data_IF_577609690480
#
_entry.id   IF_577609690480
#
_cell.length_a   1.000
_cell.length_b   1.000
_cell.length_c   1.000
_cell.angle_alpha   90.00
_cell.angle_beta   90.00
_cell.angle_gamma   90.00
#
_symmetry.space_group_name_H-M   'P 1'
#
loop_
_entity.id
_entity.type
_entity.pdbx_description
1 polymer ?
#
# COMPACT_ATOMS: atom_id res chain seq x y z
N UNK A 1 -7.48 -28.49 -12.74
CA UNK A 1 -8.82 -27.62 -12.37
C UNK A 1 -8.75 -26.71 -13.70
N UNK A 2 -10.11 -26.71 -14.43
CA UNK A 2 -10.33 -25.26 -15.46
C UNK A 2 -10.47 -23.68 -14.69
N UNK A 3 -9.74 -23.15 -15.54
CA UNK A 3 -9.86 -21.59 -15.57
C UNK A 3 -10.18 -21.19 -16.17
N UNK A 4 -10.94 -19.79 -16.02
CA UNK A 4 -12.01 -19.13 -17.19
C UNK A 4 -11.32 -17.76 -17.43
N UNK A 5 -11.37 -17.51 -18.95
CA UNK A 5 -10.73 -15.69 -19.62
C UNK A 5 -12.32 -15.53 -19.63
N UNK A 6 -12.48 -14.01 -19.15
CA UNK A 6 -14.00 -13.55 -19.15
C UNK A 6 -13.13 -12.18 -20.34
N UNK A 7 -11.87 -11.98 -20.77
CA UNK A 7 -11.59 -11.39 -21.49
C UNK A 7 -12.08 -11.37 -23.27
N UNK A 8 -12.62 -13.07 -23.47
CA UNK A 8 -13.23 -13.42 -24.38
C UNK A 8 -14.25 -14.29 -24.52
N UNK A 9 -14.13 -15.75 -24.77
CA UNK A 9 -15.59 -16.71 -24.79
C UNK A 9 -15.85 -17.14 -23.58
N UNK A 10 -14.99 -17.02 -22.45
CA UNK A 10 -15.87 -17.58 -21.27
C UNK A 10 -16.12 -16.59 -19.73
N UNK A 11 -16.56 -15.57 -20.70
CA UNK A 11 -17.53 -14.65 -20.15
C UNK A 11 -18.66 -14.83 -18.79
N UNK A 12 -19.49 -16.12 -19.62
CA UNK A 12 -20.53 -16.79 -19.10
C UNK A 12 -19.90 -17.48 -17.75
N UNK A 13 -19.05 -18.34 -18.38
CA UNK A 13 -18.49 -18.81 -16.75
C UNK A 13 -17.84 -17.87 -15.88
N UNK A 14 -18.14 -17.02 -15.82
CA UNK A 14 -17.42 -16.16 -15.06
C UNK A 14 -18.45 -15.28 -14.54
N UNK A 15 -19.70 -15.71 -14.50
CA UNK A 15 -20.73 -14.85 -14.38
C UNK A 15 -21.33 -13.61 -15.08
N UNK A 16 -21.42 -13.06 -16.15
CA UNK A 16 -21.23 -12.21 -16.79
C UNK A 16 -21.82 -12.18 -18.06
N UNK A 17 -22.39 -11.36 -18.69
CA UNK A 17 -23.21 -11.42 -20.23
C UNK A 17 -22.31 -11.09 -21.30
N UNK A 18 -21.29 -10.31 -20.94
CA UNK A 18 -20.42 -10.18 -22.16
C UNK A 18 -18.86 -9.81 -21.52
N UNK A 19 -17.72 -9.35 -22.10
CA UNK A 19 -16.42 -9.53 -21.64
C UNK A 19 -16.36 -8.62 -20.27
N UNK A 20 -15.49 -8.99 -19.55
CA UNK A 20 -15.10 -8.57 -18.15
C UNK A 20 -13.58 -9.06 -17.97
N UNK A 21 -13.13 -8.07 -16.79
CA UNK A 21 -11.99 -7.52 -15.90
C UNK A 21 -12.17 -8.46 -14.42
N UNK A 22 -13.29 -8.91 -14.60
CA UNK A 22 -13.92 -9.70 -13.34
C UNK A 22 -13.91 -11.70 -13.98
N UNK A 23 -13.55 -12.11 -12.99
CA UNK A 23 -14.41 -13.66 -13.08
C UNK A 23 -14.87 -13.76 -11.76
N UNK A 24 -15.61 -14.47 -11.59
CA UNK A 24 -16.37 -15.48 -10.45
C UNK A 24 -16.87 -16.40 -10.73
N UNK A 25 -16.28 -17.31 -11.22
CA UNK A 25 -17.22 -18.76 -11.40
C UNK A 25 -17.89 -19.45 -10.45
N UNK A 26 -17.27 -19.13 -9.20
CA UNK A 26 -17.95 -19.95 -8.20
C UNK A 26 -19.48 -19.34 -7.63
N UNK A 27 -19.57 -18.42 -8.40
CA UNK A 27 -20.92 -17.55 -7.56
C UNK A 27 -20.78 -17.13 -6.15
N UNK A 28 -19.33 -16.23 -5.82
CA UNK A 28 -19.36 -16.03 -4.36
C UNK A 28 -19.95 -14.50 -4.46
N UNK A 29 -20.02 -13.56 -5.18
CA UNK A 29 -20.32 -12.31 -5.43
C UNK A 29 -21.90 -12.48 -5.82
N UNK A 30 -22.37 -11.38 -5.23
CA UNK A 30 -24.33 -11.74 -6.20
C UNK A 30 -24.65 -10.40 -7.28
N UNK A 31 -25.11 -10.10 -7.99
CA UNK A 31 -25.05 -9.48 -9.34
C UNK A 31 -24.68 -8.36 -8.87
N UNK A 32 -25.38 -7.49 -7.89
CA UNK A 32 -24.87 -6.18 -7.46
C UNK A 32 -23.67 -5.95 -7.33
N UNK A 33 -23.05 -6.52 -6.73
CA UNK A 33 -21.33 -6.70 -6.38
C UNK A 33 -20.52 -7.08 -7.80
N UNK A 34 -20.93 -7.49 -8.62
CA UNK A 34 -20.32 -8.23 -9.36
C UNK A 34 -20.42 -6.83 -10.73
N UNK A 35 -21.33 -6.13 -10.83
CA UNK A 35 -21.58 -4.78 -11.71
C UNK A 35 -20.73 -3.88 -10.70
N UNK A 36 -21.25 -3.97 -10.27
CA UNK A 36 -20.24 -2.67 -9.14
C UNK A 36 -18.65 -2.79 -9.21
N UNK A 37 -18.46 -3.88 -9.25
CA UNK A 37 -16.79 -4.13 -9.24
C UNK A 37 -16.55 -4.05 -10.88
N UNK A 38 -16.94 -4.60 -11.37
CA UNK A 38 -16.96 -4.57 -12.98
C UNK A 38 -16.94 -2.95 -13.20
N UNK A 39 -17.61 -1.87 -12.90
CA UNK A 39 -17.94 -0.27 -13.53
C UNK A 39 -16.40 -0.01 -13.01
N UNK A 40 -16.28 -0.47 -11.80
CA UNK A 40 -14.79 0.51 -10.95
C UNK A 40 -13.75 0.17 -11.58
N UNK A 41 -13.83 -1.43 -12.22
CA UNK A 41 -12.62 -2.15 -13.35
C UNK A 41 -12.28 -1.52 -14.53
N UNK A 42 -13.47 -0.38 -14.93
CA UNK A 42 -13.04 -0.34 -16.27
C UNK A 42 -12.96 1.09 -16.12
N UNK A 43 -12.97 1.74 -14.73
CA UNK A 43 -12.86 3.20 -14.51
C UNK A 43 -11.41 3.26 -14.09
N UNK A 44 -10.71 2.63 -13.92
CA UNK A 44 -9.33 2.18 -13.07
C UNK A 44 -8.04 2.69 -13.78
N UNK A 45 -8.08 2.28 -15.67
CA UNK A 45 -7.04 2.47 -16.32
C UNK A 45 -7.30 3.94 -16.91
N UNK A 46 -8.50 4.30 -17.45
CA UNK A 46 -8.61 5.86 -17.48
C UNK A 46 -8.37 6.95 -16.46
N UNK A 47 -9.25 6.36 -14.74
CA UNK A 47 -8.26 7.24 -13.92
C UNK A 47 -7.06 7.31 -13.83
N UNK A 48 -6.36 6.79 -13.84
CA UNK A 48 -4.72 6.22 -13.77
C UNK A 48 -4.04 6.36 -14.72
N UNK A 49 -4.35 7.01 -15.66
CA UNK A 49 -3.87 7.47 -17.22
C UNK A 49 -3.56 8.70 -17.08
N UNK A 50 -2.09 8.94 -18.22
CA UNK A 50 -1.36 10.29 -17.98
C UNK A 50 -1.95 10.60 -19.30
N UNK A 51 -2.52 9.80 -20.18
CA UNK A 51 -3.27 10.41 -21.95
C UNK A 51 -3.90 11.61 -21.45
N UNK A 52 -3.40 12.32 -22.72
CA UNK A 52 -4.14 13.97 -23.02
C UNK A 52 -4.78 13.49 -24.31
N UNK A 53 -6.25 13.77 -24.71
CA UNK A 53 -7.01 13.70 -25.83
C UNK A 53 -6.17 14.20 -26.85
N UNK A 54 -5.65 13.26 -27.49
CA UNK A 54 -4.95 14.17 -29.35
C UNK A 54 -3.35 13.35 -29.06
N UNK A 55 -2.52 13.05 -27.97
CA UNK A 55 -1.19 12.20 -28.03
C UNK A 55 -1.34 11.48 -29.56
N UNK A 56 -0.03 11.22 -29.46
CA UNK A 56 0.34 11.10 -31.42
C UNK A 56 0.83 9.64 -30.39
N UNK A 57 0.80 8.01 -30.91
CA UNK A 57 0.95 6.86 -30.66
C UNK A 57 2.30 6.79 -29.92
N UNK A 58 3.20 7.34 -30.04
CA UNK A 58 4.96 6.81 -30.06
C UNK A 58 5.09 6.68 -28.67
N UNK A 59 4.68 7.79 -27.91
CA UNK A 59 4.78 7.38 -25.94
C UNK A 59 3.40 6.89 -25.39
N UNK A 60 2.72 6.32 -25.93
CA UNK A 60 1.63 5.56 -25.33
C UNK A 60 1.28 5.05 -23.89
N UNK A 61 2.39 3.93 -23.91
CA UNK A 61 2.82 3.38 -22.76
C UNK A 61 3.81 3.87 -21.47
N UNK A 62 4.33 5.06 -21.94
CA UNK A 62 4.97 5.72 -20.74
C UNK A 62 3.82 6.82 -19.79
N UNK A 63 1.95 7.01 -20.51
CA UNK A 63 1.09 7.40 -20.06
C UNK A 63 -0.09 6.64 -19.88
N UNK A 64 0.23 5.02 -20.03
CA UNK A 64 -1.27 4.11 -19.67
C UNK A 64 -1.23 4.31 -18.80
N UNK A 65 -2.51 3.93 -17.96
CA UNK A 65 -3.22 3.30 -17.09
C UNK A 65 -2.88 2.07 -17.18
N UNK A 66 -2.89 1.76 -15.65
CA UNK A 66 -2.97 0.62 -14.64
C UNK A 66 -4.55 -0.10 -15.35
N UNK A 67 -4.54 -1.21 -15.70
CA UNK A 67 -5.70 -2.45 -15.93
C UNK A 67 -5.57 -3.81 -15.04
N UNK A 68 -6.23 -3.31 -14.19
CA UNK A 68 -6.71 -4.01 -13.23
C UNK A 68 -7.64 -5.39 -13.70
N UNK A 69 -7.40 -6.61 -13.12
CA UNK A 69 -8.34 -7.79 -13.51
C UNK A 69 -8.13 -8.55 -11.83
N UNK A 70 -9.41 -9.23 -11.81
CA UNK A 70 -10.00 -9.64 -10.40
C UNK A 70 -10.01 -11.18 -10.87
N UNK A 71 -10.03 -12.16 -10.05
CA UNK A 71 -10.48 -13.52 -10.12
C UNK A 71 -10.93 -13.81 -8.78
N UNK A 72 -12.37 -14.27 -8.42
CA UNK A 72 -12.63 -14.85 -7.00
C UNK A 72 -12.92 -16.09 -7.21
N UNK A 73 -12.17 -17.31 -6.58
CA UNK A 73 -12.87 -18.67 -6.27
C UNK A 73 -13.34 -18.79 -5.10
N UNK A 74 -14.52 -19.87 -4.81
CA UNK A 74 -14.97 -20.16 -3.39
C UNK A 74 -13.68 -21.19 -2.70
N UNK A 75 -13.24 -21.41 -3.05
CA UNK A 75 -12.13 -22.47 -2.51
C UNK A 75 -10.21 -22.48 -3.33
N UNK A 76 -9.74 -22.17 -3.17
CA UNK A 76 -8.30 -22.42 -3.68
C UNK A 76 -6.89 -22.09 -2.15
N UNK A 77 -6.42 -23.01 -2.40
CA UNK A 77 -4.77 -22.94 -1.55
C UNK A 77 -3.75 -22.14 -2.33
N UNK A 78 -2.82 -21.95 -1.99
CA UNK A 78 -1.63 -20.99 -2.20
C UNK A 78 -1.13 -21.26 -3.55
N UNK A 79 -1.09 -22.82 -3.77
CA UNK A 79 -0.73 -22.97 -5.41
C UNK A 79 -1.89 -23.07 -6.48
N UNK A 80 -3.38 -23.21 -6.56
CA UNK A 80 -4.43 -22.87 -7.13
C UNK A 80 -4.65 -21.23 -7.27
N UNK A 81 -4.39 -20.40 -6.26
CA UNK A 81 -4.30 -19.19 -6.25
C UNK A 81 -3.20 -18.47 -7.40
N UNK A 82 -1.92 -18.62 -6.94
CA UNK A 82 -1.05 -18.51 -7.91
C UNK A 82 -0.88 -19.50 -9.15
N UNK A 83 -1.15 -20.58 -9.45
CA UNK A 83 -1.99 -20.92 -10.47
C UNK A 83 -2.84 -19.97 -11.56
N UNK A 84 -3.92 -19.75 -10.76
CA UNK A 84 -4.65 -18.85 -11.69
C UNK A 84 -4.23 -17.61 -12.02
N UNK A 85 -3.21 -17.26 -11.16
CA UNK A 85 -2.65 -15.90 -11.50
C UNK A 85 -1.49 -15.57 -12.87
N UNK A 86 -0.89 -17.15 -12.90
CA UNK A 86 -0.30 -17.35 -13.45
C UNK A 86 -0.94 -17.43 -15.00
N UNK A 87 -2.03 -18.06 -15.21
CA UNK A 87 -3.16 -18.60 -16.27
C UNK A 87 -3.61 -17.02 -16.47
N UNK A 88 -4.10 -15.58 -15.73
CA UNK A 88 -4.65 -14.21 -15.92
C UNK A 88 -3.75 -14.07 -16.92
N UNK A 89 -2.11 -14.20 -16.39
CA UNK A 89 -0.66 -13.67 -17.37
C UNK A 89 -0.42 -13.82 -18.55
N UNK A 90 -1.20 -14.95 -18.44
CA UNK A 90 -0.67 -15.68 -19.68
C UNK A 90 -1.69 -15.85 -20.65
N UNK A 91 -2.67 -15.77 -20.23
CA UNK A 91 -4.04 -16.70 -21.24
C UNK A 91 -5.05 -15.17 -21.21
N UNK A 92 -5.10 -14.42 -20.30
CA UNK A 92 -6.06 -12.99 -20.53
C UNK A 92 -5.77 -12.03 -21.57
N UNK A 93 -6.29 -11.27 -22.34
CA UNK A 93 -6.57 -10.55 -22.98
C UNK A 93 -6.07 -8.83 -22.25
N UNK A 94 -5.32 -9.04 -21.45
CA UNK A 94 -5.13 -7.94 -20.77
C UNK A 94 -3.75 -7.34 -21.19
N UNK A 95 -4.28 -5.67 -21.25
CA UNK A 95 -2.88 -5.16 -21.56
C UNK A 95 -1.68 -5.59 -22.54
N UNK A 96 -2.11 -5.87 -23.80
CA UNK A 96 -0.87 -6.96 -24.80
C UNK A 96 0.00 -5.85 -25.26
N UNK A 97 -0.53 -4.39 -24.87
CA UNK A 97 0.65 -3.41 -25.60
C UNK A 97 1.37 -2.68 -24.60
N UNK A 98 1.30 -2.11 -23.28
CA UNK A 98 1.66 -1.78 -22.60
C UNK A 98 2.11 -2.50 -21.03
N UNK A 99 1.51 -3.56 -20.92
CA UNK A 99 1.67 -4.77 -19.92
C UNK A 99 1.84 -4.03 -18.49
N UNK A 100 0.78 -3.07 -18.61
CA UNK A 100 0.76 -2.24 -17.33
C UNK A 100 -0.65 -3.06 -16.17
N UNK A 101 -0.36 -4.38 -15.84
CA UNK A 101 -1.36 -5.31 -15.49
C UNK A 101 -1.81 -5.03 -14.14
N UNK A 102 -2.30 -5.04 -13.04
CA UNK A 102 -2.39 -5.52 -11.67
C UNK A 102 -3.24 -6.72 -11.89
N UNK A 103 -3.35 -8.22 -11.26
CA UNK A 103 -4.05 -8.73 -11.31
C UNK A 103 -4.23 -9.49 -10.17
N UNK A 104 -5.56 -9.14 -9.18
CA UNK A 104 -5.71 -9.73 -8.08
C UNK A 104 -6.63 -11.16 -8.11
N UNK A 105 -6.15 -12.31 -7.15
CA UNK A 105 -6.68 -13.76 -7.31
C UNK A 105 -7.09 -13.68 -5.54
N UNK A 106 -8.07 -14.18 -5.08
CA UNK A 106 -8.84 -14.33 -4.09
C UNK A 106 -9.67 -15.72 -3.88
N UNK A 107 -9.74 -16.53 -2.81
CA UNK A 107 -10.02 -17.54 -2.55
C UNK A 107 -10.95 -16.76 -1.02
N UNK A 108 -12.01 -17.08 -1.34
CA UNK A 108 -13.48 -16.39 -0.65
C UNK A 108 -13.51 -17.16 0.99
N UNK A 109 -13.27 -18.23 1.16
CA UNK A 109 -13.20 -18.90 2.44
C UNK A 109 -11.84 -19.44 3.01
N UNK A 110 -10.76 -19.65 2.15
CA UNK A 110 -9.13 -19.77 3.03
C UNK A 110 -8.36 -18.54 3.25
N UNK A 111 -9.27 -17.31 2.70
CA UNK A 111 -8.39 -15.60 2.76
C UNK A 111 -7.21 -16.03 1.91
N UNK A 112 -6.57 -16.79 1.37
CA UNK A 112 -5.91 -17.18 0.38
C UNK A 112 -5.77 -15.59 -1.03
N UNK A 113 -4.51 -14.79 -0.79
CA UNK A 113 -4.72 -14.35 -1.87
C UNK A 113 -3.39 -13.87 -2.48
N UNK A 114 -3.19 -13.42 -4.20
CA UNK A 114 -2.41 -13.57 -4.89
C UNK A 114 -2.45 -11.94 -5.70
N UNK A 115 -1.56 -11.10 -5.05
CA UNK A 115 -1.47 -9.85 -6.18
C UNK A 115 0.08 -9.75 -7.04
N UNK A 116 -0.60 -9.60 -7.93
CA UNK A 116 1.00 -9.67 -9.14
C UNK A 116 0.50 -8.10 -9.92
N UNK A 117 1.35 -7.76 -9.99
CA UNK A 117 1.94 -5.96 -10.91
C UNK A 117 3.07 -6.49 -11.37
N UNK A 118 2.79 -6.33 -12.85
CA UNK A 118 4.05 -5.81 -13.81
C UNK A 118 4.94 -4.69 -13.56
N UNK A 119 6.34 -5.15 -12.94
CA UNK A 119 7.31 -3.92 -12.19
C UNK A 119 8.25 -3.45 -13.23
N UNK A 120 8.06 -4.59 -15.00
CA UNK A 120 8.74 -3.88 -15.91
C UNK A 120 8.05 -2.65 -16.83
N UNK A 121 6.40 -2.30 -16.23
CA UNK A 121 5.86 -1.87 -17.17
C UNK A 121 6.50 -0.11 -17.35
N UNK A 122 6.67 0.29 -18.47
CA UNK A 122 7.05 1.79 -18.69
C UNK A 122 6.44 2.30 -18.11
N UNK A 123 4.83 3.06 -17.58
CA UNK A 123 4.64 3.71 -16.86
C UNK A 123 4.56 3.36 -15.62
N UNK A 124 5.33 3.36 -14.32
CA UNK A 124 5.16 3.43 -12.93
C UNK A 124 4.21 4.42 -12.21
N UNK A 125 3.54 3.84 -11.62
CA UNK A 125 2.20 4.64 -10.41
C UNK A 125 3.32 4.35 -9.14
N UNK A 126 2.66 5.09 -8.03
CA UNK A 126 3.11 5.02 -6.88
C UNK A 126 2.52 3.22 -6.08
N UNK A 127 1.56 3.04 -7.07
CA UNK A 127 1.08 1.50 -6.69
C UNK A 127 1.72 0.26 -6.92
N UNK A 128 2.12 -0.25 -6.01
CA UNK A 128 2.77 -1.76 -6.20
C UNK A 128 1.93 -2.74 -5.64
N UNK A 129 2.35 -4.16 -5.59
CA UNK A 129 1.44 -5.63 -5.39
C UNK A 129 0.87 -5.62 -3.52
N UNK A 130 2.34 -5.35 -3.11
CA UNK A 130 2.44 -4.78 -2.02
C UNK A 130 1.68 -3.93 -1.21
N UNK A 131 1.33 -3.20 -2.12
CA UNK A 131 0.15 -1.78 -1.55
C UNK A 131 -1.49 -2.78 -1.18
N UNK A 132 -1.66 -3.41 -2.11
CA UNK A 132 -3.13 -4.04 -2.68
C UNK A 132 -2.92 -5.36 -1.52
N UNK A 133 -1.69 -5.82 -1.40
CA UNK A 133 -1.95 -6.82 -0.58
C UNK A 133 -2.12 -6.33 0.86
N UNK A 134 -1.56 -5.61 1.43
CA UNK A 134 -1.92 -4.63 2.69
C UNK A 134 -3.30 -4.16 2.51
N UNK A 135 -3.82 -3.77 1.72
CA UNK A 135 -4.97 -3.34 1.80
C UNK A 135 -6.08 -4.36 1.77
N UNK A 136 -5.99 -5.59 1.29
CA UNK A 136 -6.86 -6.99 1.41
C UNK A 136 -6.74 -7.43 2.75
N UNK A 137 -5.79 -7.38 3.40
CA UNK A 137 -5.41 -8.12 4.74
C UNK A 137 -5.86 -7.27 5.72
N UNK A 138 -6.86 -5.54 5.63
CA UNK A 138 -6.87 -4.96 6.06
C UNK A 138 -8.60 -5.43 5.81
N UNK A 139 -8.76 -5.33 4.89
CA UNK A 139 -10.50 -5.92 4.96
C UNK A 139 -10.67 -7.47 5.10
N UNK A 140 -9.53 -8.06 6.02
CA UNK A 140 -9.66 -9.51 6.54
C UNK A 140 -10.97 -10.19 7.17
N UNK A 141 -11.36 -9.44 7.61
CA UNK A 141 -12.80 -9.18 8.60
C UNK A 141 -14.14 -8.94 7.44
N UNK A 142 -14.13 -8.49 6.72
CA UNK A 142 -15.10 -8.44 5.43
C UNK A 142 -14.64 -10.20 5.06
N UNK A 143 -13.53 -9.80 4.63
CA UNK A 143 -13.63 -11.45 4.08
C UNK A 143 -14.18 -12.38 4.87
N UNK A 144 -13.51 -13.07 5.85
CA UNK A 144 -13.97 -13.33 7.00
C UNK A 144 -15.40 -13.66 7.21
N UNK A 145 -16.16 -12.13 7.14
CA UNK A 145 -17.37 -12.26 7.05
C UNK A 145 -18.64 -12.40 6.04
N UNK A 146 -17.82 -12.71 4.64
CA UNK A 146 -18.55 -13.29 3.26
C UNK A 146 -18.40 -11.90 2.88
N UNK A 147 -18.51 -10.93 3.33
CA UNK A 147 -18.53 -9.79 2.06
C UNK A 147 -17.42 -9.43 1.39
N UNK A 148 -16.98 -10.69 0.65
CA UNK A 148 -16.19 -10.02 -0.12
C UNK A 148 -16.17 -9.17 -1.32
N UNK A 149 -17.51 -8.56 -1.98
CA UNK A 149 -18.01 -7.57 -2.55
C UNK A 149 -17.37 -6.04 -1.74
N UNK A 150 -17.52 -6.22 -0.50
CA UNK A 150 -17.45 -4.84 0.16
C UNK A 150 -15.97 -4.74 0.52
N UNK A 151 -15.04 -5.72 0.64
CA UNK A 151 -13.55 -6.20 0.83
C UNK A 151 -12.91 -5.74 -0.26
N UNK A 152 -13.36 -5.83 -1.80
CA UNK A 152 -12.92 -5.92 -3.17
C UNK A 152 -13.25 -4.40 -3.22
N UNK A 153 -14.40 -3.78 -3.45
CA UNK A 153 -14.81 -2.55 -3.44
C UNK A 153 -13.59 -1.48 -2.78
N UNK A 154 -13.35 -1.69 -1.31
CA UNK A 154 -12.34 -0.81 -0.60
C UNK A 154 -10.91 -0.90 -1.15
N UNK A 155 -10.48 -2.36 -1.62
CA UNK A 155 -9.32 -2.25 -1.92
C UNK A 155 -9.25 -1.40 -3.44
N UNK A 156 -9.82 -1.53 -4.10
CA UNK A 156 -10.07 -1.21 -5.63
C UNK A 156 -9.81 0.92 -5.56
N UNK A 157 -10.52 0.90 -4.23
CA UNK A 157 -10.56 2.50 -4.29
C UNK A 157 -9.25 3.15 -3.19
N UNK A 158 -8.73 2.15 -2.33
CA UNK A 158 -7.50 2.30 -1.87
C UNK A 158 -6.43 2.48 -2.82
N UNK A 159 -6.24 1.47 -3.61
CA UNK A 159 -5.72 1.07 -5.33
C UNK A 159 -5.77 1.95 -5.73
N UNK A 160 -6.69 2.88 -5.63
CA UNK A 160 -6.52 3.51 -6.84
C UNK A 160 -6.36 5.31 -6.43
N UNK A 161 -6.82 5.27 -5.22
CA UNK A 161 -6.16 6.82 -4.59
C UNK A 161 -4.92 6.34 -4.84
N UNK A 162 -3.87 5.35 -4.05
CA UNK A 162 -2.28 5.06 -4.11
C UNK A 162 -1.96 5.20 -5.88
N UNK A 163 -2.64 4.70 -6.51
CA UNK A 163 -1.94 4.92 -7.86
C UNK A 163 -2.14 6.17 -8.46
N UNK A 164 -3.01 7.13 -8.16
CA UNK A 164 -2.81 8.87 -8.86
C UNK A 164 -2.83 9.96 -7.77
N UNK A 165 -2.21 9.31 -6.53
CA UNK A 165 -1.32 9.79 -5.56
C UNK A 165 -0.48 11.10 -6.29
N UNK A 166 0.26 11.87 -5.51
CA UNK A 166 1.86 12.87 -6.08
C UNK A 166 1.97 12.92 -4.54
N UNK A 167 3.19 12.60 -4.65
CA UNK A 167 4.15 12.52 -2.77
C UNK A 167 4.91 13.47 -3.46
N UNK A 168 4.89 14.43 -2.19
CA UNK A 168 6.07 15.29 -2.32
C UNK A 168 7.29 14.94 -2.44
N UNK A 169 8.30 15.42 -2.66
CA UNK A 169 9.74 15.32 -2.82
C UNK A 169 10.37 15.87 -1.49
N UNK A 170 10.71 14.92 -0.33
CA UNK A 170 11.04 15.37 1.00
C UNK A 170 12.59 15.28 1.06
N UNK A 171 13.67 16.10 1.54
CA UNK A 171 14.06 16.16 2.02
C UNK A 171 14.54 17.10 3.20
N UNK A 172 15.82 16.98 3.95
CA UNK A 172 15.97 18.04 5.38
C UNK A 172 15.17 19.37 5.25
N UNK A 173 15.31 19.84 4.50
CA UNK A 173 14.89 21.70 4.60
C UNK A 173 13.13 21.95 4.01
N UNK A 174 12.36 20.65 4.42
CA UNK A 174 11.17 20.57 3.82
C UNK A 174 10.16 19.29 5.09
N UNK A 175 10.95 18.65 5.03
CA UNK A 175 10.28 17.15 6.01
C UNK A 175 10.17 17.80 7.42
N UNK A 176 8.35 17.53 7.79
CA UNK A 176 8.30 18.07 8.94
C UNK A 176 8.70 17.45 10.41
N UNK A 177 8.98 18.24 11.55
CA UNK A 177 9.34 18.14 12.69
C UNK A 177 7.66 17.77 13.81
N UNK A 178 7.25 16.81 13.63
CA UNK A 178 6.28 16.95 14.67
C UNK A 178 6.13 16.99 16.11
N UNK A 179 7.70 17.18 16.43
CA UNK A 179 8.38 17.51 18.00
C UNK A 179 7.83 19.11 17.83
N UNK A 180 7.65 20.06 16.98
CA UNK A 180 7.93 21.16 16.82
C UNK A 180 6.65 21.89 16.11
N UNK A 181 5.62 21.60 16.24
CA UNK A 181 4.33 21.87 15.91
C UNK A 181 4.01 21.36 14.34
N UNK A 182 5.06 20.46 13.71
CA UNK A 182 4.55 19.99 12.62
C UNK A 182 3.65 18.84 12.60
N UNK A 183 3.31 18.18 13.50
CA UNK A 183 2.84 17.05 13.99
C UNK A 183 1.35 16.74 13.14
N UNK A 184 0.78 18.60 12.54
CA UNK A 184 -0.58 17.80 11.55
C UNK A 184 -0.06 17.63 10.43
N UNK A 185 0.73 17.90 9.71
CA UNK A 185 1.77 17.71 8.92
C UNK A 185 2.06 16.10 8.93
N UNK A 186 2.34 15.91 9.61
CA UNK A 186 3.07 14.05 9.70
C UNK A 186 1.65 13.58 10.21
N UNK A 187 0.58 13.83 9.87
CA UNK A 187 -0.70 12.89 9.72
C UNK A 187 -0.90 12.33 11.44
N UNK A 188 -0.41 13.30 12.80
CA UNK A 188 -0.76 13.25 14.02
C UNK A 188 -1.55 14.00 14.47
N UNK A 189 -2.55 13.73 15.81
CA UNK A 189 -3.71 14.73 15.80
C UNK A 189 -2.92 15.09 17.02
N UNK A 190 -1.47 15.07 18.00
CA UNK A 190 -0.46 15.57 18.72
C UNK A 190 0.71 15.74 18.88
N UNK A 191 1.40 16.23 19.31
CA UNK A 191 3.20 16.36 19.03
C UNK A 191 3.17 14.75 19.47
N UNK A 192 4.36 14.06 18.98
CA UNK A 192 5.04 12.59 19.35
C UNK A 192 5.47 12.19 18.11
N UNK A 193 6.51 11.28 18.54
CA UNK A 193 8.05 11.15 17.79
C UNK A 193 7.87 10.03 16.50
N UNK A 194 6.68 10.34 15.76
CA UNK A 194 6.56 9.39 15.10
C UNK A 194 5.96 10.69 13.70
N UNK A 195 6.72 10.41 12.13
CA UNK A 195 5.95 11.31 11.20
C UNK A 195 5.84 10.47 10.45
N UNK A 196 4.66 10.50 9.81
CA UNK A 196 4.30 10.04 7.94
C UNK A 196 3.46 10.71 7.37
N UNK A 197 4.27 11.64 6.90
CA UNK A 197 3.63 13.01 6.11
C UNK A 197 3.21 12.45 4.95
N UNK A 198 3.06 10.94 4.68
CA UNK A 198 2.57 11.01 3.00
C UNK A 198 1.45 10.11 3.43
N UNK A 199 0.92 9.68 4.64
CA UNK A 199 -0.79 8.83 4.86
C UNK A 199 0.22 7.75 4.47
N UNK A 200 1.10 6.84 5.28
CA UNK A 200 1.33 5.21 4.82
C UNK A 200 0.70 5.01 5.42
N UNK A 201 0.70 4.67 6.83
CA UNK A 201 -0.58 4.86 7.98
C UNK A 201 -1.71 5.00 7.94
N UNK A 202 -2.60 4.83 8.52
CA UNK A 202 -4.12 5.42 8.82
C UNK A 202 -3.75 5.74 10.36
N UNK A 203 -4.48 5.86 10.64
CA UNK A 203 -5.06 7.15 11.87
C UNK A 203 -5.00 5.96 13.50
N UNK A 204 -5.22 4.59 13.09
CA UNK A 204 -5.46 4.30 13.97
C UNK A 204 -3.79 3.14 14.31
N UNK A 205 -3.03 3.01 13.12
CA UNK A 205 -2.23 2.68 13.07
C UNK A 205 -1.05 3.40 13.80
N UNK A 206 -0.69 4.71 13.48
CA UNK A 206 0.00 5.31 13.79
C UNK A 206 -0.70 5.37 15.51
N UNK A 207 -1.72 5.44 15.83
CA UNK A 207 -1.92 5.16 17.24
C UNK A 207 -1.11 4.28 18.02
N UNK A 208 -1.11 2.93 17.22
CA UNK A 208 -0.91 1.86 17.66
C UNK A 208 0.73 1.82 17.96
N UNK A 209 1.24 2.42 16.38
CA UNK A 209 2.74 2.57 16.87
C UNK A 209 3.40 3.44 17.61
N UNK A 210 2.49 4.73 17.86
CA UNK A 210 3.42 5.85 19.15
C UNK A 210 2.67 4.98 20.16
N UNK A 211 2.03 4.30 20.66
CA UNK A 211 1.82 3.21 22.02
C UNK A 211 3.16 2.22 21.80
N UNK A 212 3.67 2.02 20.96
CA UNK A 212 4.77 0.50 21.07
C UNK A 212 5.83 1.56 21.08
N UNK A 213 5.84 2.68 20.86
CA UNK A 213 7.24 3.65 21.02
C UNK A 213 6.94 3.76 22.37
N UNK A 214 6.01 4.28 22.67
CA UNK A 214 6.03 4.69 24.70
C UNK A 214 6.40 3.52 25.10
N UNK A 215 5.79 2.32 25.14
CA UNK A 215 5.91 0.79 25.48
C UNK A 215 6.98 0.65 25.81
N UNK A 216 8.59 0.75 24.65
CA UNK A 216 9.32 0.32 24.50
C UNK A 216 9.80 1.73 25.14
N UNK A 217 9.88 2.54 25.24
CA UNK A 217 10.98 3.54 26.32
C UNK A 217 10.91 2.96 27.90
N UNK A 218 9.50 2.52 28.15
CA UNK A 218 9.02 2.02 29.17
C UNK A 218 10.13 0.62 29.92
N UNK A 219 10.17 -0.31 28.68
CA UNK A 219 10.60 -1.70 28.95
C UNK A 219 12.36 -1.47 28.59
N UNK A 220 12.84 -0.67 28.23
CA UNK A 220 14.71 -0.39 28.26
C UNK A 220 14.92 0.70 29.43
N UNK A 221 14.07 0.82 30.60
CA UNK A 221 14.57 1.01 31.77
C UNK A 221 15.74 0.74 31.92
N UNK A 222 16.66 1.44 33.01
CA UNK A 222 17.61 0.73 33.72
C UNK A 222 18.50 -0.25 32.42
N UNK A 223 18.51 -0.24 31.50
CA UNK A 223 19.36 -0.77 30.16
C UNK A 223 21.25 0.02 30.71
N UNK A 224 21.94 -1.02 30.88
CA UNK A 224 23.55 -0.70 31.03
C UNK A 224 23.76 0.26 29.75
N UNK A 225 24.13 1.44 30.09
CA UNK A 225 25.14 2.34 28.94
C UNK A 225 26.13 3.21 29.46
N UNK A 226 27.01 3.34 28.37
CA UNK A 226 28.27 3.81 29.08
C UNK A 226 27.90 5.91 28.59
N UNK A 227 27.59 6.32 30.06
CA UNK A 227 27.11 7.98 29.61
C UNK A 227 28.40 8.82 30.06
N UNK A 228 28.15 9.62 29.08
CA UNK A 228 28.91 11.10 29.62
C UNK A 228 28.46 11.79 30.54
N UNK A 229 26.89 11.94 31.37
CA UNK A 229 26.80 12.40 32.84
C UNK A 229 26.19 11.33 33.69
N UNK A 230 27.40 11.69 35.12
CA UNK A 230 26.58 10.96 35.64
C UNK A 230 25.44 10.77 36.81
N UNK A 231 24.33 11.12 36.00
CA UNK A 231 22.93 11.39 36.81
C UNK A 231 22.23 9.94 36.92
N UNK A 232 21.80 9.60 37.85
CA UNK A 232 20.84 8.67 38.76
C UNK A 232 19.70 8.47 37.84
N UNK A 233 19.19 9.76 37.34
CA UNK A 233 18.13 9.65 36.31
C UNK A 233 18.05 9.18 34.98
N UNK A 234 19.44 9.78 34.51
CA UNK A 234 19.75 9.21 33.15
C UNK A 234 20.06 7.47 32.84
N UNK A 235 20.70 7.33 34.02
CA UNK A 235 20.97 5.90 34.07
C UNK A 235 19.22 5.01 34.12
N UNK A 236 18.70 4.98 35.28
CA UNK A 236 17.25 5.11 34.79
C UNK A 236 16.11 5.18 33.93
N UNK A 237 16.37 5.84 32.67
CA UNK A 237 15.49 6.78 31.52
C UNK A 237 15.63 5.35 30.72
N UNK A 238 14.39 5.25 29.71
CA UNK A 238 14.68 4.20 28.68
C UNK A 238 14.94 5.10 27.57
N UNK A 239 14.77 4.01 26.35
CA UNK A 239 15.53 5.01 25.13
C UNK A 239 13.92 5.24 24.45
N UNK A 240 14.39 6.95 24.23
CA UNK A 240 13.07 7.28 23.19
C UNK A 240 13.80 6.85 21.59
N UNK A 241 12.58 6.45 20.89
CA UNK A 241 12.56 6.21 19.34
C UNK A 241 11.82 7.56 18.90
N UNK A 242 12.01 8.17 17.68
CA UNK A 242 11.88 8.90 16.68
C UNK A 242 11.90 8.09 15.35
N UNK A 243 10.83 8.01 14.85
CA UNK A 243 10.41 7.34 14.02
C UNK A 243 9.89 8.45 12.83
N UNK A 244 10.54 8.08 11.49
CA UNK A 244 10.25 8.74 9.99
C UNK A 244 9.43 7.75 8.92
N UNK A 245 8.78 8.12 8.44
CA UNK A 245 8.34 7.19 7.09
C UNK A 245 8.00 7.98 5.91
N UNK A 246 8.41 7.20 4.67
CA UNK A 246 8.16 8.51 3.94
C UNK A 246 8.20 7.84 2.74
N UNK A 247 7.52 8.61 1.34
CA UNK A 247 7.22 7.41 -0.30
C UNK A 247 8.52 8.06 -0.72
N UNK A 248 8.63 9.13 -0.91
CA UNK A 248 9.68 9.83 -1.90
C UNK A 248 10.34 10.72 -0.90
N UNK A 249 11.72 10.55 -1.24
CA UNK A 249 12.91 11.57 -1.32
C UNK A 249 13.42 12.13 -2.33
N UNK A 250 14.02 13.24 -2.53
CA UNK A 250 14.56 14.20 -3.50
C UNK A 250 16.02 13.25 -3.05
N UNK A 251 16.16 13.20 -4.34
CA UNK A 251 17.98 13.59 -4.72
C UNK A 251 18.04 11.66 -4.14
N UNK A 252 19.60 11.52 -4.34
CA UNK A 252 20.01 10.07 -3.38
C UNK A 252 19.57 9.47 -2.27
N UNK A 253 18.68 7.92 -2.39
CA UNK A 253 18.01 7.63 -1.43
C UNK A 253 19.19 8.17 0.23
N UNK A 254 19.76 7.04 -0.17
CA UNK A 254 20.84 6.39 1.11
C UNK A 254 20.88 7.66 1.30
N UNK A 255 22.03 8.86 1.05
CA UNK A 255 22.00 10.20 1.54
C UNK A 255 20.99 11.02 2.20
N UNK A 256 20.20 11.61 0.84
CA UNK A 256 18.93 11.99 1.96
C UNK A 256 18.30 11.40 2.80
N UNK A 257 18.09 10.46 3.20
CA UNK A 257 18.08 9.43 4.34
C UNK A 257 18.43 9.80 5.43
N UNK A 258 19.93 9.93 5.10
CA UNK A 258 21.21 10.00 6.04
C UNK A 258 20.84 11.37 7.11
N UNK A 259 20.62 12.18 5.77
CA UNK A 259 20.31 13.70 6.13
C UNK A 259 19.15 13.74 7.18
N UNK A 260 18.08 13.24 6.67
CA UNK A 260 17.09 13.48 7.62
C UNK A 260 16.82 12.99 8.79
N UNK A 261 17.59 11.80 8.92
CA UNK A 261 18.18 10.83 10.32
C UNK A 261 18.92 12.09 10.83
N UNK A 262 20.23 12.55 10.49
CA UNK A 262 21.00 13.70 10.89
C UNK A 262 19.98 15.13 11.76
N UNK A 263 19.19 15.20 11.13
CA UNK A 263 18.12 16.79 11.22
C UNK A 263 17.47 16.16 12.69
N UNK A 264 16.61 14.97 12.34
CA UNK A 264 15.98 14.24 13.49
C UNK A 264 16.63 14.39 14.95
N UNK A 265 17.79 13.64 15.05
CA UNK A 265 18.48 13.24 16.10
C UNK A 265 18.72 15.43 16.48
N UNK A 266 19.11 15.87 15.88
CA UNK A 266 19.87 17.22 15.95
C UNK A 266 18.27 18.11 16.60
N UNK A 267 17.09 17.97 15.68
CA UNK A 267 16.02 19.05 15.86
C UNK A 267 14.94 18.22 16.72
N UNK A 268 14.93 17.04 16.95
CA UNK A 268 13.32 16.54 17.39
C UNK A 268 13.44 16.33 18.77
N UNK A 269 14.74 16.68 18.90
CA UNK A 269 14.81 16.64 20.61
C UNK A 269 13.72 15.20 21.30
N UNK A 270 14.56 14.24 20.94
CA UNK A 270 13.71 13.16 21.37
C UNK A 270 14.06 12.94 23.18
N UNK A 271 15.61 13.46 23.53
CA UNK A 271 16.07 12.82 24.72
C UNK A 271 17.50 14.26 24.86
N UNK A 272 16.71 15.22 25.13
CA UNK A 272 17.91 16.75 25.28
C UNK A 272 18.75 16.10 26.51
N UNK A 273 18.39 15.46 27.60
CA UNK A 273 18.53 15.49 28.32
C UNK A 273 20.08 14.52 28.97
N UNK A 274 19.51 12.87 28.49
CA UNK A 274 20.10 11.94 28.43
C UNK A 274 20.94 11.10 27.30
N UNK A 275 20.21 11.62 26.07
CA UNK A 275 20.96 11.29 25.04
C UNK A 275 20.94 9.76 24.34
N UNK A 276 19.74 9.50 25.42
CA UNK A 276 18.74 8.11 25.68
C UNK A 276 17.90 8.13 24.02
N UNK A 277 18.53 7.98 22.76
CA UNK A 277 18.18 8.29 21.79
C UNK A 277 17.90 7.47 20.15
N UNK A 278 16.94 6.61 19.64
CA UNK A 278 16.86 6.01 18.17
C UNK A 278 16.13 7.05 17.13
N UNK A 279 16.76 6.71 15.81
CA UNK A 279 15.91 6.98 14.72
C UNK A 279 16.37 6.11 13.62
#
# INVERSE_FOLDING_TARGET
QQFFDPTHADFKQCGFTRPSLLCDPDGVLNTAYRNHLYNELKMFEPRTSLRRRGQKMGFACLRAGITPAIYVVRHGDKEKINNITAFMRKSWSIDKRCQNILTLVLSANESNYHVYRNLRAVHQTALDNKDVGHYLNREVDNVFDGKIGAALSNVLKKSLQRATAKYQQWSVSNFPNPMRGGHVDCGLNKAGPLCDPDGIFDEDERQVLLDNIAMFEAQTRNTPVHFTRNSTYCREKGYSIGLAVMRNVYGEKLKTLSEVTHDMLNTWRLDDTCDKHIV
#
